data_IF_730701534476
#
_entry.id   IF_730701534476
#
_cell.length_a   1.000
_cell.length_b   1.000
_cell.length_c   1.000
_cell.angle_alpha   90.00
_cell.angle_beta   90.00
_cell.angle_gamma   90.00
#
_symmetry.space_group_name_H-M   'P 1'
#
loop_
_entity.id
_entity.type
_entity.pdbx_description
1 polymer ?
#
# COMPACT_ATOMS: atom_id res chain seq x y z
N UNK A 1 -18.11 -40.24 6.87
CA UNK A 1 -18.52 -38.46 6.84
C UNK A 1 -17.95 -38.12 7.46
N UNK A 2 -16.88 -37.25 7.33
CA UNK A 2 -15.68 -36.49 7.40
C UNK A 2 -16.25 -35.23 7.18
N UNK A 3 -16.90 -34.75 8.16
CA UNK A 3 -17.01 -32.88 8.30
C UNK A 3 -15.99 -32.26 8.31
N UNK A 4 -15.82 -31.65 7.12
CA UNK A 4 -14.93 -30.67 6.61
C UNK A 4 -15.46 -29.03 7.55
N UNK A 5 -14.86 -29.05 8.75
CA UNK A 5 -14.66 -27.75 9.14
C UNK A 5 -14.78 -26.54 7.92
N UNK A 6 -15.36 -25.65 7.32
CA UNK A 6 -14.74 -24.45 6.54
C UNK A 6 -14.38 -23.58 7.59
N UNK A 7 -12.57 -23.58 7.09
CA UNK A 7 -11.88 -22.76 8.11
C UNK A 7 -12.33 -21.03 8.00
N UNK A 8 -13.16 -20.89 8.84
CA UNK A 8 -13.86 -19.45 9.21
C UNK A 8 -12.96 -18.83 9.64
N UNK A 9 -11.54 -18.84 9.91
CA UNK A 9 -10.75 -18.07 10.71
C UNK A 9 -10.12 -16.96 9.79
N UNK A 10 -10.27 -15.43 10.03
CA UNK A 10 -9.74 -14.30 9.61
C UNK A 10 -8.61 -14.26 10.73
N UNK A 11 -7.51 -14.58 10.42
CA UNK A 11 -6.53 -14.50 11.55
C UNK A 11 -6.36 -12.56 11.36
N UNK A 12 -6.70 -12.04 12.85
CA UNK A 12 -6.20 -10.81 12.72
C UNK A 12 -5.28 -10.80 13.52
N UNK A 13 -3.62 -10.00 12.57
CA UNK A 13 -2.67 -9.76 12.69
C UNK A 13 -2.20 -8.49 12.72
N UNK A 14 -2.15 -7.62 14.14
CA UNK A 14 -1.41 -6.40 14.50
C UNK A 14 0.24 -6.77 14.01
N UNK A 15 0.68 -5.68 12.91
CA UNK A 15 1.22 -5.86 12.26
C UNK A 15 2.75 -4.32 13.19
N UNK A 16 3.84 -4.64 13.48
CA UNK A 16 4.42 -3.68 14.56
C UNK A 16 5.24 -3.05 13.62
N UNK A 17 5.39 -1.70 12.93
CA UNK A 17 6.10 -0.50 13.60
C UNK A 17 6.23 -0.30 14.92
N UNK A 18 7.15 0.08 15.30
CA UNK A 18 7.90 0.45 16.77
C UNK A 18 7.98 -0.35 17.85
N UNK A 19 7.97 -1.32 17.54
CA UNK A 19 8.70 -2.46 18.43
C UNK A 19 9.22 -3.85 18.69
N UNK A 20 8.91 -4.23 17.35
CA UNK A 20 9.88 -5.55 17.16
C UNK A 20 9.31 -5.81 15.82
N UNK A 21 10.60 -5.50 14.55
CA UNK A 21 9.70 -5.56 13.39
C UNK A 21 10.52 -6.84 12.35
N UNK A 22 10.05 -8.04 12.90
CA UNK A 22 10.37 -9.28 12.12
C UNK A 22 9.07 -9.30 11.53
N UNK A 23 8.05 -9.02 10.97
CA UNK A 23 6.92 -9.49 10.29
C UNK A 23 6.26 -9.17 9.23
N UNK A 24 7.28 -7.60 8.45
CA UNK A 24 6.32 -7.51 7.23
C UNK A 24 7.03 -8.38 5.96
N UNK A 25 8.77 -9.06 6.39
CA UNK A 25 8.91 -9.88 5.73
C UNK A 25 8.57 -11.48 5.30
N UNK A 26 7.32 -11.52 6.28
CA UNK A 26 6.48 -12.53 6.03
C UNK A 26 5.99 -12.91 5.25
N UNK A 27 4.66 -11.26 4.84
CA UNK A 27 4.13 -11.41 3.81
C UNK A 27 3.97 -11.90 2.42
N UNK A 28 5.12 -11.01 2.07
CA UNK A 28 5.81 -12.01 0.79
C UNK A 28 6.16 -13.52 0.62
N UNK A 29 6.23 -13.93 1.56
CA UNK A 29 6.45 -15.42 1.54
C UNK A 29 5.01 -16.17 1.56
N UNK A 30 4.07 -15.47 2.34
CA UNK A 30 2.49 -16.26 2.06
C UNK A 30 2.11 -16.35 0.90
N UNK A 31 2.08 -15.25 -0.09
CA UNK A 31 1.76 -14.85 -1.41
C UNK A 31 1.16 -16.49 -2.03
N UNK A 32 2.17 -17.38 -1.76
CA UNK A 32 1.83 -18.60 -2.41
C UNK A 32 0.51 -19.51 -1.94
N UNK A 33 -0.06 -19.41 -1.07
CA UNK A 33 -1.05 -20.32 -0.54
C UNK A 33 -1.76 -19.25 0.09
N UNK A 34 -1.91 -18.37 -0.08
CA UNK A 34 -2.83 -16.79 0.64
C UNK A 34 -4.38 -16.93 -0.61
N UNK A 35 -5.03 -16.50 -0.18
CA UNK A 35 -6.37 -15.80 -1.49
C UNK A 35 -6.64 -14.24 -1.31
N UNK A 36 -6.00 -13.84 0.05
CA UNK A 36 -6.22 -12.69 0.36
C UNK A 36 -5.64 -11.90 1.24
N UNK A 37 -5.09 -10.50 1.00
CA UNK A 37 -4.51 -9.51 1.93
C UNK A 37 -5.00 -8.42 2.45
N UNK A 38 -5.03 -7.68 3.17
CA UNK A 38 -5.81 -6.55 3.25
C UNK A 38 -4.93 -5.49 4.18
N UNK A 39 -4.67 -4.61 3.91
CA UNK A 39 -3.89 -3.60 4.75
C UNK A 39 -4.83 -2.54 4.76
N UNK A 40 -5.97 -1.83 5.88
CA UNK A 40 -6.17 -0.21 5.82
C UNK A 40 -5.06 0.79 6.13
N UNK A 41 -6.12 1.59 5.79
CA UNK A 41 -4.93 2.87 5.82
C UNK A 41 -5.75 3.71 7.21
N UNK A 42 -7.29 3.91 7.27
CA UNK A 42 -7.50 4.49 8.63
C UNK A 42 -8.84 3.58 9.36
N UNK A 43 -9.51 4.29 10.25
CA UNK A 43 -10.30 3.72 10.81
C UNK A 43 -11.50 3.43 10.28
N UNK A 44 -12.35 4.87 9.28
CA UNK A 44 -13.12 4.58 8.26
C UNK A 44 -13.17 2.93 7.87
N UNK A 45 -11.91 3.13 6.90
CA UNK A 45 -11.71 1.99 6.13
C UNK A 45 -11.36 0.64 6.72
N UNK A 46 -10.89 0.33 7.84
CA UNK A 46 -10.31 -0.91 8.56
C UNK A 46 -11.71 -1.43 9.26
N UNK A 47 -12.94 -0.78 9.37
CA UNK A 47 -14.29 -1.02 9.51
C UNK A 47 -14.84 -1.37 8.49
N UNK A 48 -14.65 -0.93 7.12
CA UNK A 48 -15.73 -1.40 6.04
C UNK A 48 -14.90 -2.91 5.66
N UNK A 49 -13.32 -2.59 5.41
CA UNK A 49 -13.09 -3.63 4.72
C UNK A 49 -12.72 -5.42 5.73
N UNK A 50 -12.97 -4.52 7.40
CA UNK A 50 -12.83 -5.87 8.46
C UNK A 50 -14.37 -6.19 8.10
N UNK A 51 -15.27 -5.81 8.30
CA UNK A 51 -16.57 -6.39 8.11
C UNK A 51 -16.81 -7.07 6.91
N UNK A 52 -16.47 -6.47 5.68
CA UNK A 52 -16.05 -7.47 3.74
C UNK A 52 -15.39 -8.80 4.80
N UNK A 53 -14.06 -8.55 5.01
CA UNK A 53 -13.11 -9.71 5.36
C UNK A 53 -14.19 -10.82 5.78
N UNK A 54 -14.58 -10.41 6.93
CA UNK A 54 -15.24 -11.55 7.80
C UNK A 54 -16.57 -12.21 7.30
N UNK A 55 -17.09 -11.16 6.12
CA UNK A 55 -18.25 -11.81 4.94
C UNK A 55 -17.81 -12.51 3.98
N UNK A 56 -16.64 -12.39 3.81
CA UNK A 56 -15.93 -13.02 2.75
C UNK A 56 -15.82 -14.74 2.59
N UNK A 57 -15.73 -15.59 2.01
CA UNK A 57 -16.20 -16.96 2.00
C UNK A 57 -14.50 -17.75 1.81
N UNK A 58 -13.40 -17.05 1.84
CA UNK A 58 -12.14 -17.57 1.85
C UNK A 58 -11.28 -16.84 2.86
N UNK A 59 -10.28 -17.30 3.45
CA UNK A 59 -9.38 -17.16 4.21
C UNK A 59 -9.14 -15.49 4.34
N UNK A 60 -9.07 -14.60 4.67
CA UNK A 60 -8.31 -13.29 4.46
C UNK A 60 -7.80 -13.13 5.91
N UNK A 61 -6.47 -12.75 5.41
CA UNK A 61 -5.01 -12.07 6.17
C UNK A 61 -5.26 -10.46 6.59
N UNK A 62 -6.00 -9.95 8.03
CA UNK A 62 -5.87 -8.73 7.40
C UNK A 62 -4.67 -7.67 8.24
N UNK A 63 -4.01 -7.03 7.90
CA UNK A 63 -2.73 -6.60 8.71
C UNK A 63 -3.24 -5.03 8.87
N UNK A 64 -3.33 -4.79 10.26
CA UNK A 64 -3.22 -3.26 10.83
C UNK A 64 -1.90 -3.03 11.15
N UNK A 65 -1.88 -1.98 10.72
CA UNK A 65 -0.65 -0.74 11.17
C UNK A 65 -0.71 -0.81 12.41
N UNK A 66 0.41 -1.05 13.48
CA UNK A 66 -0.21 -0.81 14.82
C UNK A 66 0.16 0.80 14.81
N UNK A 67 0.52 1.42 14.04
CA UNK A 67 1.06 3.00 14.24
C UNK A 67 0.05 3.78 13.76
N UNK A 68 -0.98 3.56 13.10
CA UNK A 68 -2.51 3.75 13.18
C UNK A 68 -3.33 4.05 14.26
N UNK A 69 -3.04 2.74 14.69
CA UNK A 69 -4.54 3.13 16.12
C UNK A 69 -4.29 4.17 16.72
N UNK A 70 -3.46 5.28 17.15
CA UNK A 70 -3.53 6.23 17.59
C UNK A 70 -2.93 7.60 16.97
N UNK A 71 -2.99 7.40 15.63
CA UNK A 71 -2.39 8.32 14.33
C UNK A 71 -3.70 9.40 14.03
N UNK A 72 -4.99 8.86 13.70
CA UNK A 72 -5.96 9.49 13.16
C UNK A 72 -7.10 9.15 13.78
N UNK A 73 -8.28 10.43 14.58
CA UNK A 73 -9.29 10.35 14.68
C UNK A 73 -10.18 10.25 13.38
N UNK A 74 -11.27 9.82 12.70
CA UNK A 74 -11.78 9.85 12.05
C UNK A 74 -13.37 9.76 12.28
N UNK A 75 -14.19 10.56 11.75
CA UNK A 75 -15.79 9.89 11.76
C UNK A 75 -16.42 8.69 11.28
N UNK A 76 -16.22 7.71 11.84
CA UNK A 76 -16.77 6.46 11.55
C UNK A 76 -18.16 6.50 11.76
N UNK A 77 -18.95 5.93 10.26
CA UNK A 77 -20.38 5.81 10.49
C UNK A 77 -20.89 4.49 11.49
N UNK A 78 -21.48 4.76 12.20
CA UNK A 78 -21.94 3.63 13.27
C UNK A 78 -22.90 2.26 12.35
N UNK A 79 -23.59 3.40 11.53
CA UNK A 79 -24.30 1.90 10.79
C UNK A 79 -22.97 1.13 9.70
N UNK A 80 -23.98 0.17 9.45
CA UNK A 80 -23.58 -1.10 8.48
C UNK A 80 -23.54 -0.80 7.35
N UNK A 81 -21.60 -0.72 7.08
CA UNK A 81 -21.07 -0.84 5.84
C UNK A 81 -20.07 -1.77 5.27
N UNK A 82 -19.84 -1.31 4.21
CA UNK A 82 -19.02 -2.58 3.69
C UNK A 82 -17.87 -2.05 2.58
N UNK A 83 -16.66 -2.55 2.36
CA UNK A 83 -15.54 -1.64 1.52
C UNK A 83 -15.57 -2.87 0.40
N UNK A 84 -15.01 -2.98 -1.20
CA UNK A 84 -14.90 -3.97 -1.53
C UNK A 84 -13.47 -4.40 -1.35
N UNK A 85 -13.25 -5.56 -1.24
CA UNK A 85 -12.30 -6.25 -1.35
C UNK A 85 -12.17 -5.99 -2.82
N UNK A 86 -10.22 -5.82 -2.59
CA UNK A 86 -9.58 -5.75 -4.47
C UNK A 86 -9.92 -4.99 -4.82
N UNK A 87 -10.12 -3.91 -3.97
CA UNK A 87 -10.30 -2.25 -5.40
C UNK A 87 -9.90 -1.16 -4.66
N UNK A 88 -8.99 -0.74 -5.31
CA UNK A 88 -7.64 0.10 -5.04
C UNK A 88 -9.05 1.53 -5.22
N UNK A 89 -8.39 2.84 -3.74
CA UNK A 89 -9.04 3.88 -4.36
C UNK A 89 -8.31 5.22 -4.80
N UNK A 90 -8.26 5.84 -5.64
CA UNK A 90 -7.62 7.08 -5.97
C UNK A 90 -8.20 8.43 -5.01
N UNK A 91 -7.21 8.79 -4.08
CA UNK A 91 -7.28 9.44 -3.09
C UNK A 91 -6.81 10.78 -3.32
N UNK A 92 -6.67 11.51 -4.55
CA UNK A 92 -5.53 12.55 -4.87
C UNK A 92 -5.49 12.15 -6.64
N UNK A 93 -7.02 12.88 -7.71
CA UNK A 93 -6.47 12.74 -8.75
C UNK A 93 -5.25 13.67 -9.65
N UNK A 94 -4.27 12.96 -10.24
CA UNK A 94 -3.54 14.03 -10.91
C UNK A 94 -2.97 13.48 -12.54
N UNK A 95 -2.22 14.60 -12.82
CA UNK A 95 -1.97 14.02 -14.45
C UNK A 95 -0.41 13.76 -14.69
N UNK A 96 0.98 13.73 -13.98
CA UNK A 96 1.91 14.11 -14.39
C UNK A 96 2.72 12.73 -13.41
N UNK A 97 2.26 12.34 -12.45
CA UNK A 97 2.98 10.97 -11.54
C UNK A 97 1.96 10.31 -11.14
N UNK A 98 2.21 8.90 -10.91
CA UNK A 98 0.91 8.13 -10.39
C UNK A 98 2.15 7.70 -8.58
N UNK A 99 0.97 7.80 -8.05
CA UNK A 99 2.04 7.61 -6.75
C UNK A 99 1.28 6.30 -6.21
N UNK A 100 1.98 5.14 -5.57
CA UNK A 100 1.01 4.17 -5.37
C UNK A 100 1.42 3.77 -3.52
N UNK A 101 0.82 3.56 -2.68
CA UNK A 101 1.12 3.10 -1.86
C UNK A 101 -0.07 2.34 -0.96
N UNK A 102 0.21 2.01 0.30
CA UNK A 102 -0.94 1.01 1.31
C UNK A 102 -0.90 1.14 2.65
N UNK A 103 -1.39 0.99 3.59
CA UNK A 103 -1.00 1.18 5.17
C UNK A 103 -1.05 1.88 5.22
N UNK A 104 0.05 2.49 6.53
CA UNK A 104 0.79 3.75 6.80
C UNK A 104 1.21 4.50 6.21
N UNK A 105 1.88 4.32 4.60
CA UNK A 105 2.30 4.69 4.39
C UNK A 105 1.83 5.78 3.01
N UNK A 106 0.11 5.88 3.24
CA UNK A 106 -0.09 6.65 2.77
C UNK A 106 0.11 7.93 3.43
N UNK A 107 -0.07 7.88 4.23
CA UNK A 107 -0.26 9.52 5.39
C UNK A 107 0.99 10.72 4.87
N UNK A 108 2.45 9.53 4.33
CA UNK A 108 3.47 9.88 3.92
C UNK A 108 3.33 10.04 2.34
N UNK A 109 2.95 9.79 1.81
CA UNK A 109 2.80 9.87 0.21
C UNK A 109 1.99 11.17 0.05
N UNK A 110 0.85 11.38 1.02
CA UNK A 110 -0.27 12.42 0.69
C UNK A 110 1.14 13.59 1.01
N UNK A 111 1.60 13.74 1.98
CA UNK A 111 2.57 14.88 2.56
C UNK A 111 3.96 15.00 1.59
N UNK A 112 4.15 13.67 1.06
CA UNK A 112 4.86 13.96 -0.22
C UNK A 112 4.37 14.74 -1.80
N UNK A 113 3.02 14.24 -1.79
CA UNK A 113 2.02 14.38 -2.86
C UNK A 113 2.14 16.15 -2.83
N UNK A 114 1.74 17.03 -1.54
CA UNK A 114 1.37 18.37 -1.12
C UNK A 114 2.66 19.07 -0.91
N UNK A 115 3.62 18.61 -1.33
CA UNK A 115 4.95 18.67 -1.51
C UNK A 115 5.58 18.97 -2.28
N UNK A 116 5.30 17.84 -3.34
CA UNK A 116 5.39 18.15 -5.10
C UNK A 116 5.18 18.98 -5.22
N UNK A 117 3.38 19.25 -4.98
CA UNK A 117 2.43 20.28 -5.43
C UNK A 117 2.96 21.59 -5.26
N UNK A 118 3.65 22.05 -4.38
CA UNK A 118 3.89 23.75 -3.55
C UNK A 118 5.27 23.68 -3.67
N UNK A 119 6.06 22.64 -4.47
CA UNK A 119 7.51 23.16 -4.76
C UNK A 119 7.73 22.93 -6.08
N UNK A 120 7.34 21.66 -6.70
CA UNK A 120 7.26 21.57 -7.81
C UNK A 120 6.61 22.29 -9.56
N UNK A 121 5.33 22.33 -8.43
CA UNK A 121 3.78 21.80 -9.25
C UNK A 121 3.75 21.13 -10.21
N UNK A 122 3.94 19.93 -9.57
CA UNK A 122 3.28 18.57 -10.05
C UNK A 122 2.63 18.13 -9.36
N UNK A 123 1.38 17.93 -9.90
CA UNK A 123 -0.10 17.29 -9.80
C UNK A 123 0.10 15.30 -10.03
N UNK A 124 0.11 14.78 -8.64
CA UNK A 124 0.23 13.69 -8.11
C UNK A 124 -0.90 13.07 -8.21
N UNK A 125 -0.84 12.06 -8.77
CA UNK A 125 -2.26 10.88 -8.67
C UNK A 125 -1.72 9.97 -7.43
N UNK A 126 -2.54 10.42 -6.40
CA UNK A 126 -2.03 9.54 -5.12
C UNK A 126 -3.19 8.01 -5.01
N UNK A 127 -3.02 6.89 -5.14
CA UNK A 127 -3.62 5.77 -5.29
C UNK A 127 -3.34 4.80 -3.81
N UNK A 128 -4.40 4.55 -3.15
CA UNK A 128 -4.18 2.91 -1.69
C UNK A 128 -4.83 2.22 -2.47
N UNK A 129 -4.08 1.51 -2.50
CA UNK A 129 -3.68 -0.33 -2.83
C UNK A 129 -5.28 -1.07 -2.07
N UNK A 130 -5.23 -0.80 -0.35
CA UNK A 130 -6.34 -1.36 0.24
C UNK A 130 -6.02 -2.96 0.59
N UNK A 131 -5.91 -3.61 -0.49
CA UNK A 131 -5.93 -4.71 -0.42
C UNK A 131 -4.76 -5.15 -1.91
N UNK A 132 -3.63 -5.89 -0.98
CA UNK A 132 -2.34 -6.70 -1.51
C UNK A 132 -2.44 -7.69 -2.53
N UNK A 133 -3.54 -8.32 -2.39
CA UNK A 133 -3.65 -9.76 -2.46
C UNK A 133 -4.80 -10.06 -2.92
N UNK A 134 -5.90 -10.18 -3.98
CA UNK A 134 -5.70 -10.33 -5.34
C UNK A 134 -5.30 -8.05 -5.45
N UNK A 135 -4.56 -7.46 -6.14
CA UNK A 135 -4.40 -5.91 -6.04
C UNK A 135 -5.40 -5.80 -7.00
N UNK A 136 -5.52 -4.99 -7.04
CA UNK A 136 -6.35 -4.19 -8.28
C UNK A 136 -5.47 -3.11 -9.56
N UNK A 137 -5.14 -4.46 -10.22
CA UNK A 137 -4.32 -4.15 -11.62
C UNK A 137 -4.71 -2.68 -12.43
N UNK A 138 -6.28 -3.12 -13.23
CA UNK A 138 -6.62 -2.13 -13.70
C UNK A 138 -6.63 -0.83 -13.46
N UNK A 139 -6.69 -0.71 -12.13
CA UNK A 139 -6.95 0.79 -11.92
C UNK A 139 -5.36 1.56 -11.74
N UNK A 140 -4.32 0.57 -11.45
CA UNK A 140 -3.08 1.06 -11.16
C UNK A 140 -2.72 1.42 -12.98
N UNK A 141 -2.86 0.38 -13.45
CA UNK A 141 -2.37 0.32 -15.23
C UNK A 141 -3.46 1.75 -15.75
N UNK A 142 -4.09 1.68 -15.82
CA UNK A 142 -5.31 2.84 -15.99
C UNK A 142 -4.66 4.42 -15.53
N UNK A 143 -3.84 4.35 -14.42
CA UNK A 143 -3.65 5.08 -13.75
C UNK A 143 -2.13 6.11 -14.25
N UNK A 144 -1.28 5.01 -14.52
CA UNK A 144 -0.02 4.71 -15.41
C UNK A 144 0.24 5.40 -16.49
N UNK A 145 -0.73 4.61 -17.20
CA UNK A 145 -1.01 4.76 -18.62
C UNK A 145 -1.50 6.67 -19.14
N UNK A 146 -2.35 6.58 -18.01
CA UNK A 146 -2.32 8.20 -18.13
C UNK A 146 -1.08 9.51 -17.57
N UNK A 147 -0.26 8.69 -16.77
CA UNK A 147 0.34 9.46 -16.07
C UNK A 147 2.12 9.48 -16.66
N UNK A 148 2.40 8.28 -17.49
CA UNK A 148 3.01 8.17 -17.43
C UNK A 148 4.83 7.23 -16.81
N UNK A 149 4.16 7.65 -15.53
CA UNK A 149 4.91 7.96 -14.24
C UNK A 149 5.11 7.17 -13.13
N UNK A 150 5.68 6.40 -12.53
CA UNK A 150 4.85 5.50 -11.45
C UNK A 150 5.94 5.84 -10.18
N UNK A 151 5.42 5.56 -9.02
CA UNK A 151 6.02 5.71 -7.88
C UNK A 151 5.58 4.74 -6.87
N UNK A 152 6.09 3.75 -6.23
CA UNK A 152 5.30 2.81 -5.64
C UNK A 152 6.10 3.00 -4.03
N UNK A 153 5.56 3.49 -3.20
CA UNK A 153 6.12 3.48 -1.66
C UNK A 153 5.55 2.37 -0.46
N UNK A 154 6.53 1.44 0.18
CA UNK A 154 5.52 0.88 1.31
C UNK A 154 6.91 0.17 2.09
N UNK A 155 6.57 0.22 3.65
CA UNK A 155 7.19 -0.10 4.82
C UNK A 155 8.55 -1.24 5.16
N UNK A 156 7.85 -2.18 3.97
CA UNK A 156 8.37 -3.65 3.68
C UNK A 156 10.09 -3.26 3.00
N UNK A 157 10.78 -4.17 3.29
CA UNK A 157 12.39 -3.86 2.46
C UNK A 157 12.64 -3.76 0.73
N UNK A 158 13.13 -2.69 0.18
CA UNK A 158 13.41 -2.74 -1.36
C UNK A 158 13.27 -4.73 -1.95
N UNK A 159 14.32 -5.49 -1.36
CA UNK A 159 14.41 -6.61 -1.87
C UNK A 159 13.34 -7.61 -1.62
N UNK A 160 12.74 -8.14 -2.38
CA UNK A 160 11.56 -9.13 -2.47
C UNK A 160 10.37 -8.45 -1.77
N UNK A 161 10.08 -7.36 -1.86
CA UNK A 161 9.04 -6.28 -1.14
C UNK A 161 8.08 -6.60 -2.16
N UNK A 162 6.71 -6.34 -1.91
CA UNK A 162 5.90 -6.34 -3.07
C UNK A 162 5.51 -5.25 -3.78
N UNK A 163 6.90 -4.42 -3.75
CA UNK A 163 6.63 -3.00 -4.59
C UNK A 163 7.47 -3.73 -5.65
N UNK A 164 8.33 -4.40 -5.60
CA UNK A 164 8.94 -5.36 -6.80
C UNK A 164 8.06 -5.62 -7.86
N UNK A 165 6.76 -6.83 -7.23
CA UNK A 165 5.85 -7.16 -8.18
C UNK A 165 5.15 -6.26 -9.37
N UNK A 166 4.37 -5.14 -7.91
CA UNK A 166 4.05 -3.79 -8.48
C UNK A 166 4.89 -3.27 -10.02
N UNK A 167 5.96 -3.20 -9.63
CA UNK A 167 7.19 -2.84 -10.64
C UNK A 167 6.97 -3.44 -12.11
N UNK A 168 7.22 -5.02 -11.39
CA UNK A 168 7.29 -6.14 -12.49
C UNK A 168 5.49 -6.16 -13.83
N UNK A 169 4.67 -6.15 -13.14
CA UNK A 169 3.94 -5.62 -13.67
C UNK A 169 2.81 -4.92 -14.42
N UNK A 170 3.83 -3.75 -13.95
CA UNK A 170 3.35 -2.87 -14.28
C UNK A 170 4.49 -2.19 -15.67
N UNK A 171 5.75 -2.55 -15.63
CA UNK A 171 6.76 -2.95 -16.26
C UNK A 171 6.20 -3.70 -18.01
N UNK A 172 5.34 -4.39 -17.27
CA UNK A 172 5.01 -5.82 -18.32
C UNK A 172 3.67 -5.29 -19.42
N UNK A 173 3.11 -4.59 -18.81
CA UNK A 173 1.56 -3.94 -19.19
C UNK A 173 1.42 -2.60 -19.78
N UNK A 174 2.33 -1.37 -19.17
CA UNK A 174 2.75 -0.74 -19.61
C UNK A 174 3.41 0.09 -20.26
N UNK A 175 4.88 -1.07 -21.11
CA UNK A 175 6.21 -0.85 -21.18
C UNK A 175 6.27 0.51 -22.12
N UNK A 176 5.59 0.65 -22.71
CA UNK A 176 5.27 1.48 -23.71
C UNK A 176 4.64 3.27 -23.78
N UNK A 177 4.05 3.12 -22.66
CA UNK A 177 3.26 4.32 -21.87
C UNK A 177 4.18 4.77 -20.88
N UNK A 178 5.28 4.14 -20.07
CA UNK A 178 6.25 4.81 -19.57
C UNK A 178 7.57 5.57 -19.86
N UNK A 179 7.13 6.72 -19.74
CA UNK A 179 8.45 7.90 -19.55
C UNK A 179 9.65 8.06 -18.92
N UNK A 180 9.42 7.30 -18.01
CA UNK A 180 10.48 7.00 -16.94
C UNK A 180 10.79 5.49 -16.06
N UNK A 181 11.72 5.38 -15.64
CA UNK A 181 11.85 4.01 -14.88
C UNK A 181 11.11 4.33 -13.42
N UNK A 182 10.50 3.01 -13.05
CA UNK A 182 9.70 2.91 -12.30
C UNK A 182 10.32 2.75 -10.72
N UNK A 183 10.31 3.93 -9.96
CA UNK A 183 10.61 4.27 -8.68
C UNK A 183 10.10 3.49 -7.70
N UNK A 184 10.95 2.87 -6.99
CA UNK A 184 10.41 2.24 -5.43
C UNK A 184 11.25 3.02 -3.94
N UNK A 185 10.30 3.22 -3.19
CA UNK A 185 10.75 3.86 -2.29
C UNK A 185 10.21 3.16 -0.96
N UNK A 186 11.11 2.06 -0.56
CA UNK A 186 10.90 0.74 0.47
C UNK A 186 11.79 1.27 1.67
N UNK A 187 11.19 0.30 2.36
CA UNK A 187 12.37 0.30 4.06
C UNK A 187 13.81 -0.35 3.19
N UNK A 188 14.73 -0.16 3.73
CA UNK A 188 16.22 -0.46 3.73
C UNK A 188 16.25 -2.32 3.69
N UNK A 189 17.20 -2.38 3.02
CA UNK A 189 17.71 -3.87 2.61
C UNK A 189 18.39 -4.48 4.05
N UNK A 190 17.76 -4.16 5.71
CA UNK A 190 18.39 -4.62 6.81
C UNK A 190 17.31 -4.70 7.74
N UNK A 191 17.94 -5.53 8.18
CA UNK A 191 16.96 -5.82 9.58
C UNK A 191 16.09 -4.79 9.99
N UNK A 192 15.13 -5.31 10.46
CA UNK A 192 14.25 -3.34 11.49
C UNK A 192 14.80 -3.25 12.03
N UNK A 193 15.60 -1.81 12.35
CA UNK A 193 16.40 -1.17 13.33
C UNK A 193 15.44 -0.23 14.66
N UNK A 194 15.45 -0.31 15.65
CA UNK A 194 14.81 -0.69 17.34
C UNK A 194 14.96 1.31 16.67
N UNK A 195 16.43 1.62 17.53
CA UNK A 195 16.43 3.09 17.47
C UNK A 195 16.42 4.01 16.39
N UNK A 196 16.63 3.30 15.06
CA UNK A 196 17.13 4.07 13.65
C UNK A 196 15.48 3.49 12.67
N UNK A 197 14.48 3.48 13.46
CA UNK A 197 12.96 3.12 12.74
C UNK A 197 13.12 4.60 12.26
N UNK A 198 12.76 5.76 12.50
CA UNK A 198 12.52 6.36 11.71
C UNK A 198 13.86 7.23 10.07
N UNK A 199 15.17 6.17 10.37
CA UNK A 199 15.64 6.75 9.16
C UNK A 199 15.31 4.80 8.35
N UNK A 200 14.65 4.35 8.93
CA UNK A 200 14.13 2.84 8.36
C UNK A 200 13.19 3.05 6.71
N UNK A 201 12.08 3.52 7.85
CA UNK A 201 10.79 3.80 7.11
C UNK A 201 11.40 4.79 5.94
N UNK A 202 10.21 4.57 5.02
CA UNK A 202 10.73 5.66 4.04
C UNK A 202 9.84 6.88 4.36
N UNK A 203 10.35 8.26 4.51
CA UNK A 203 9.89 9.68 4.53
C UNK A 203 9.57 10.47 3.70
N UNK A 204 8.50 11.25 3.99
CA UNK A 204 8.25 12.03 2.85
C UNK A 204 8.98 13.04 1.90
N UNK A 205 10.33 12.92 2.64
CA UNK A 205 11.53 13.85 2.08
C UNK A 205 12.26 12.62 0.96
N UNK A 206 11.95 11.44 1.00
CA UNK A 206 12.39 10.13 0.53
C UNK A 206 11.81 10.17 -0.89
N UNK A 207 10.26 10.34 -0.30
CA UNK A 207 9.29 10.03 -1.68
C UNK A 207 9.00 11.42 -2.48
N UNK A 208 9.25 12.41 -2.03
CA UNK A 208 9.11 13.81 -2.18
C UNK A 208 10.46 14.09 -3.71
N UNK A 209 11.71 13.49 -2.87
CA UNK A 209 12.92 13.28 -4.04
C UNK A 209 12.63 12.04 -5.62
N UNK A 210 12.22 10.90 -4.98
CA UNK A 210 11.97 10.09 -5.52
C UNK A 210 10.98 10.76 -6.62
N UNK A 211 9.69 11.26 -6.59
CA UNK A 211 8.14 12.20 -7.26
C UNK A 211 9.43 13.02 -8.04
N UNK A 212 10.43 14.12 -7.82
CA UNK A 212 11.11 14.97 -8.36
C UNK A 212 12.18 14.06 -9.10
N UNK A 213 12.50 12.83 -9.17
CA UNK A 213 13.64 12.60 -9.89
C UNK A 213 13.04 11.75 -10.91
N UNK A 214 11.77 11.10 -10.78
CA UNK A 214 10.78 10.46 -12.02
C UNK A 214 10.82 11.60 -12.62
N UNK A 215 9.89 12.66 -12.49
CA UNK A 215 9.29 13.57 -12.87
C UNK A 215 10.61 14.57 -14.31
N UNK A 216 11.96 14.24 -13.49
CA UNK A 216 12.79 14.71 -14.69
C UNK A 216 13.33 14.72 -15.40
N UNK A 217 13.24 12.98 -15.58
CA UNK A 217 14.04 11.98 -16.23
C UNK A 217 13.36 12.22 -17.85
#
# INVERSE_FOLDING_TARGET
>A
MLLTLPWRLTPLQPYLGKTWGLEESSAALLISEINMVVIPRGPSQAKGLLLASIRDQNPVFFFEPKWLYQAAAEEVPVADYELPLSKAEILQSGSDVTVLGYGSQIQILRQACEMAQSELGVSCELIDLRTILPWDEDTVIQSVCKTGRLVVSHEAPLTAGFGAELAATVQAECFNHLEAPIQRVCGWDTPFPLIFEPFYIPNKVRCFDAIRTVVDY
#
